data_IF_295825464337
#
_entry.id   IF_295825464337
#
_cell.length_a   1.000
_cell.length_b   1.000
_cell.length_c   1.000
_cell.angle_alpha   90.00
_cell.angle_beta   90.00
_cell.angle_gamma   90.00
#
_symmetry.space_group_name_H-M   'P 1'
#
loop_
_entity.id
_entity.type
_entity.pdbx_description
1 polymer ?
#
# COMPACT_ATOMS: atom_id res chain seq x y z
N UNK A 1 29.12 -43.69 -15.69
CA UNK A 1 29.70 -45.12 -14.90
C UNK A 1 29.25 -46.44 -15.27
N UNK A 2 30.05 -47.53 -15.81
CA UNK A 2 29.53 -48.79 -16.04
C UNK A 2 29.73 -50.28 -14.82
N UNK A 3 28.46 -50.33 -14.75
CA UNK A 3 28.60 -51.35 -13.60
C UNK A 3 27.35 -52.06 -14.42
N UNK A 4 27.75 -53.43 -14.20
CA UNK A 4 26.54 -54.42 -14.98
C UNK A 4 26.09 -55.61 -14.35
N UNK A 5 25.06 -55.94 -14.31
CA UNK A 5 24.23 -57.25 -13.49
C UNK A 5 23.98 -58.54 -15.00
N UNK A 6 24.86 -59.30 -14.20
CA UNK A 6 24.84 -60.88 -15.02
C UNK A 6 24.13 -61.60 -14.39
N UNK A 7 23.39 -62.56 -15.06
CA UNK A 7 22.59 -63.44 -14.21
C UNK A 7 22.65 -64.57 -15.44
N UNK A 8 23.29 -65.75 -15.03
CA UNK A 8 23.79 -67.36 -15.60
C UNK A 8 23.21 -68.43 -15.15
N UNK A 9 23.07 -69.62 -15.66
CA UNK A 9 22.53 -70.82 -15.32
C UNK A 9 23.31 -71.81 -15.00
N UNK A 10 24.76 -72.08 -15.41
CA UNK A 10 25.78 -72.15 -15.58
C UNK A 10 26.53 -72.78 -14.62
N UNK A 11 26.69 -73.96 -13.69
CA UNK A 11 26.87 -74.27 -12.72
C UNK A 11 28.53 -73.47 -11.95
N UNK A 12 28.63 -72.24 -11.58
CA UNK A 12 30.25 -72.31 -10.64
C UNK A 12 30.23 -70.64 -10.74
N UNK A 13 29.34 -70.07 -11.68
CA UNK A 13 29.02 -68.67 -11.24
C UNK A 13 27.71 -68.27 -10.63
N UNK A 14 26.79 -68.98 -10.17
CA UNK A 14 25.83 -69.00 -9.32
C UNK A 14 25.75 -68.58 -7.96
N UNK A 15 26.83 -67.65 -7.63
CA UNK A 15 26.84 -66.81 -6.76
C UNK A 15 27.24 -65.35 -6.91
N UNK A 16 27.21 -65.08 -8.12
CA UNK A 16 28.23 -63.63 -8.57
C UNK A 16 27.59 -62.50 -8.28
N UNK A 17 28.22 -61.31 -8.34
CA UNK A 17 27.33 -60.21 -8.63
C UNK A 17 26.38 -59.25 -8.14
N UNK A 18 25.60 -59.83 -7.65
CA UNK A 18 23.70 -59.09 -7.35
C UNK A 18 24.39 -58.54 -6.21
N UNK A 19 25.14 -58.89 -5.03
CA UNK A 19 25.29 -58.38 -3.76
C UNK A 19 26.14 -56.98 -4.15
N UNK A 20 27.04 -57.37 -4.83
CA UNK A 20 28.21 -56.20 -5.56
C UNK A 20 27.32 -54.96 -6.10
N UNK A 21 26.38 -55.43 -7.07
CA UNK A 21 25.42 -54.55 -8.06
C UNK A 21 24.74 -54.21 -7.21
N UNK A 22 23.97 -54.08 -6.16
CA UNK A 22 23.15 -53.79 -5.33
C UNK A 22 23.91 -52.60 -4.38
N UNK A 23 25.12 -52.94 -3.84
CA UNK A 23 25.93 -51.85 -2.99
C UNK A 23 25.99 -50.84 -4.34
N UNK A 24 27.09 -51.24 -5.09
CA UNK A 24 26.92 -50.15 -6.34
C UNK A 24 25.83 -49.39 -6.40
N UNK A 25 24.80 -50.06 -6.62
CA UNK A 25 23.52 -49.09 -7.09
C UNK A 25 23.21 -48.13 -5.60
N UNK A 26 23.30 -48.75 -4.46
CA UNK A 26 22.71 -47.93 -3.24
C UNK A 26 23.99 -46.87 -2.97
N UNK A 27 25.15 -47.05 -3.39
CA UNK A 27 26.17 -45.81 -3.60
C UNK A 27 25.99 -44.68 -4.44
N UNK A 28 25.44 -45.24 -5.63
CA UNK A 28 25.28 -44.34 -6.84
C UNK A 28 24.03 -43.56 -6.28
N UNK A 29 22.92 -44.15 -5.74
CA UNK A 29 22.11 -43.37 -5.84
C UNK A 29 22.02 -42.65 -3.92
N UNK A 30 23.24 -43.07 -3.19
CA UNK A 30 23.61 -41.73 -2.63
C UNK A 30 24.47 -40.92 -2.60
N UNK A 31 25.31 -40.98 -3.78
CA UNK A 31 26.25 -39.97 -4.45
C UNK A 31 25.28 -38.37 -5.19
N UNK A 32 23.73 -38.79 -5.61
CA UNK A 32 22.88 -38.23 -6.36
C UNK A 32 22.98 -36.68 -5.72
N UNK A 33 23.40 -35.80 -6.29
CA UNK A 33 23.42 -34.42 -5.50
C UNK A 33 22.18 -34.17 -5.58
N UNK A 34 21.74 -33.33 -4.59
CA UNK A 34 20.59 -32.69 -4.06
C UNK A 34 20.45 -31.02 -4.10
N UNK A 35 21.98 -30.66 -4.93
CA UNK A 35 22.06 -28.84 -5.33
C UNK A 35 20.63 -29.13 -7.08
N UNK A 36 20.17 -28.04 -7.05
CA UNK A 36 20.30 -27.22 -7.63
C UNK A 36 19.99 -25.99 -8.17
N UNK A 37 21.16 -25.24 -8.07
CA UNK A 37 20.97 -23.69 -8.21
C UNK A 37 21.45 -23.23 -9.58
N UNK A 38 22.09 -24.24 -10.02
CA UNK A 38 22.66 -23.80 -11.56
C UNK A 38 22.64 -24.36 -12.65
N UNK A 39 22.83 -23.89 -13.62
CA UNK A 39 22.06 -24.23 -15.52
C UNK A 39 23.11 -25.72 -15.30
N UNK A 40 24.53 -25.88 -14.79
CA UNK A 40 25.12 -26.83 -14.54
C UNK A 40 24.43 -28.35 -13.73
N UNK A 41 24.21 -27.56 -12.47
CA UNK A 41 23.49 -28.76 -11.21
C UNK A 41 21.91 -29.27 -12.05
N UNK A 42 21.27 -28.12 -12.99
CA UNK A 42 20.52 -28.97 -13.54
C UNK A 42 20.72 -29.71 -14.79
N UNK A 43 21.58 -29.74 -15.66
CA UNK A 43 22.49 -30.54 -16.83
C UNK A 43 22.64 -31.40 -15.94
N UNK A 44 23.33 -31.80 -15.05
CA UNK A 44 24.03 -32.90 -14.33
C UNK A 44 22.73 -33.66 -13.81
N UNK A 45 21.55 -33.29 -13.33
CA UNK A 45 20.99 -34.01 -12.58
C UNK A 45 19.78 -34.43 -14.04
N UNK A 46 19.78 -33.63 -14.90
CA UNK A 46 19.20 -34.65 -16.26
C UNK A 46 20.00 -35.93 -16.68
N UNK A 47 21.70 -35.14 -16.56
CA UNK A 47 22.16 -36.54 -17.06
C UNK A 47 22.04 -37.81 -16.16
N UNK A 48 21.65 -37.83 -14.42
CA UNK A 48 21.51 -39.02 -13.93
C UNK A 48 20.46 -39.92 -13.84
N UNK A 49 18.83 -38.56 -14.59
CA UNK A 49 18.00 -38.97 -14.58
C UNK A 49 17.81 -40.13 -15.73
N UNK A 50 18.88 -39.91 -16.98
CA UNK A 50 18.97 -40.53 -17.84
C UNK A 50 19.86 -42.29 -17.48
N UNK A 51 20.97 -42.08 -17.17
CA UNK A 51 21.97 -42.76 -16.43
C UNK A 51 20.87 -43.92 -15.54
N UNK A 52 20.18 -43.52 -14.87
CA UNK A 52 18.99 -43.63 -14.33
C UNK A 52 18.05 -44.88 -15.25
N UNK A 53 17.52 -44.20 -15.87
CA UNK A 53 16.35 -44.79 -17.38
C UNK A 53 17.32 -45.97 -17.56
N UNK A 54 18.89 -45.72 -17.65
CA UNK A 54 19.38 -46.79 -18.30
C UNK A 54 19.91 -48.23 -17.82
N UNK A 55 19.99 -47.55 -16.52
CA UNK A 55 20.17 -49.09 -15.59
C UNK A 55 18.62 -49.78 -15.10
N UNK A 56 17.93 -49.14 -15.01
CA UNK A 56 16.53 -49.65 -14.79
C UNK A 56 16.47 -50.56 -16.18
N UNK A 57 16.62 -49.88 -17.66
CA UNK A 57 16.34 -50.69 -18.19
C UNK A 57 17.47 -52.12 -18.27
N UNK A 58 18.65 -51.56 -18.10
CA UNK A 58 19.43 -53.08 -18.23
C UNK A 58 19.36 -53.95 -17.51
N UNK A 59 18.98 -53.39 -16.20
CA UNK A 59 18.58 -54.38 -14.78
C UNK A 59 17.27 -55.17 -15.63
N UNK A 60 16.55 -54.78 -16.14
CA UNK A 60 15.34 -55.20 -16.66
C UNK A 60 15.90 -55.90 -17.92
N UNK A 61 16.38 -56.07 -18.43
CA UNK A 61 16.72 -57.19 -20.00
C UNK A 61 17.56 -58.10 -18.97
N UNK A 62 18.79 -58.17 -17.51
CA UNK A 62 19.41 -59.30 -17.32
C UNK A 62 18.25 -59.83 -16.54
N UNK A 63 17.43 -59.10 -16.49
CA UNK A 63 15.67 -60.59 -15.53
C UNK A 63 15.39 -61.22 -16.57
N UNK A 64 15.28 -60.55 -17.24
CA UNK A 64 14.27 -60.85 -18.53
C UNK A 64 14.81 -62.02 -19.38
N UNK A 65 16.54 -62.43 -19.67
CA UNK A 65 16.93 -63.59 -19.93
C UNK A 65 17.70 -64.36 -18.72
N UNK A 66 17.45 -64.20 -18.01
CA UNK A 66 17.69 -65.25 -16.55
C UNK A 66 15.95 -66.27 -16.54
N UNK A 67 15.43 -65.55 -16.98
CA UNK A 67 13.78 -66.74 -16.96
C UNK A 67 13.80 -68.27 -17.18
N UNK A 68 15.11 -68.67 -17.19
CA UNK A 68 15.40 -70.19 -17.75
C UNK A 68 15.81 -71.29 -16.64
N UNK A 69 15.67 -70.67 -15.37
CA UNK A 69 16.26 -71.82 -14.45
C UNK A 69 15.93 -71.64 -12.58
N UNK A 70 16.34 -72.13 -11.64
CA UNK A 70 16.17 -72.50 -10.44
C UNK A 70 17.14 -71.16 -9.64
N UNK A 71 16.59 -69.63 -10.17
CA UNK A 71 16.66 -68.71 -10.00
C UNK A 71 16.40 -67.28 -9.08
N UNK A 72 14.89 -68.61 -8.91
CA UNK A 72 13.81 -67.23 -8.66
C UNK A 72 14.14 -66.29 -7.28
N UNK A 73 15.06 -66.26 -6.31
CA UNK A 73 15.37 -65.51 -5.36
C UNK A 73 16.32 -64.19 -5.73
N UNK A 74 17.19 -64.44 -6.62
CA UNK A 74 18.07 -63.89 -7.32
C UNK A 74 16.75 -62.39 -8.23
N UNK A 75 15.89 -63.23 -8.97
CA UNK A 75 15.32 -62.68 -9.69
C UNK A 75 14.77 -61.54 -8.77
N UNK A 76 13.96 -62.22 -7.85
CA UNK A 76 13.42 -61.23 -7.05
C UNK A 76 14.25 -59.96 -6.51
N UNK A 77 15.12 -60.11 -5.95
CA UNK A 77 16.18 -59.55 -5.65
C UNK A 77 16.78 -58.16 -6.65
N UNK A 78 17.27 -59.08 -8.12
CA UNK A 78 17.52 -58.24 -8.99
C UNK A 78 16.00 -57.03 -9.38
N UNK A 79 14.67 -57.82 -9.31
CA UNK A 79 13.33 -56.67 -9.39
C UNK A 79 13.05 -55.44 -8.58
N UNK A 80 13.83 -55.93 -7.13
CA UNK A 80 13.86 -54.98 -6.17
C UNK A 80 14.85 -53.83 -6.51
N UNK A 81 15.95 -53.94 -7.05
CA UNK A 81 17.04 -53.15 -7.24
C UNK A 81 16.35 -52.57 -8.76
N UNK A 82 15.48 -52.90 -9.81
CA UNK A 82 15.21 -52.39 -10.52
C UNK A 82 13.93 -51.30 -10.25
N UNK A 83 13.25 -51.74 -9.31
CA UNK A 83 12.60 -50.83 -8.91
C UNK A 83 13.01 -49.53 -7.68
N UNK A 84 13.74 -49.97 -7.39
CA UNK A 84 14.63 -48.77 -6.35
C UNK A 84 15.00 -47.28 -7.70
N UNK A 85 15.72 -48.22 -8.76
CA UNK A 85 16.32 -47.10 -10.04
C UNK A 85 14.82 -46.47 -10.19
N UNK A 86 13.65 -47.55 -10.52
CA UNK A 86 12.65 -46.44 -11.42
C UNK A 86 12.08 -45.45 -10.25
N UNK A 87 11.65 -45.71 -8.77
CA UNK A 87 11.69 -45.07 -7.35
C UNK A 87 12.40 -43.60 -7.45
N UNK A 88 13.75 -43.57 -7.86
CA UNK A 88 14.49 -42.73 -7.63
C UNK A 88 14.60 -41.63 -8.71
N UNK A 89 14.36 -42.50 -10.31
CA UNK A 89 14.38 -41.69 -11.34
C UNK A 89 13.01 -40.69 -11.31
N UNK A 90 11.96 -41.35 -11.04
CA UNK A 90 10.42 -40.73 -11.15
C UNK A 90 10.62 -39.39 -9.90
N UNK A 91 11.27 -39.82 -8.46
CA UNK A 91 11.46 -38.88 -7.62
C UNK A 91 12.81 -37.52 -8.33
N UNK A 92 13.64 -37.91 -8.52
CA UNK A 92 14.77 -36.62 -9.33
C UNK A 92 13.70 -36.15 -10.41
N UNK A 93 13.04 -36.86 -10.86
CA UNK A 93 12.18 -36.19 -12.42
C UNK A 93 11.48 -34.79 -11.52
N UNK A 94 10.90 -35.09 -10.37
CA UNK A 94 9.76 -34.30 -9.72
C UNK A 94 10.68 -33.21 -9.32
N UNK A 95 11.52 -33.63 -8.35
CA UNK A 95 12.44 -32.39 -7.55
C UNK A 95 12.96 -31.58 -8.60
N UNK A 96 13.72 -32.15 -10.07
CA UNK A 96 14.39 -31.22 -11.35
C UNK A 96 13.19 -30.17 -11.77
N UNK A 97 12.35 -30.62 -11.91
CA UNK A 97 11.04 -30.01 -12.65
C UNK A 97 10.49 -29.00 -11.10
N UNK A 98 9.89 -29.47 -10.07
CA UNK A 98 9.52 -28.68 -9.22
C UNK A 98 10.89 -27.45 -8.43
N UNK A 99 11.76 -28.11 -8.34
CA UNK A 99 12.83 -26.80 -8.15
C UNK A 99 13.07 -25.76 -9.64
N UNK A 100 13.43 -26.33 -10.33
CA UNK A 100 13.24 -25.75 -11.70
C UNK A 100 12.21 -24.55 -11.63
N UNK A 101 11.06 -24.83 -11.80
CA UNK A 101 10.09 -23.98 -11.60
C UNK A 101 10.32 -23.43 -10.40
N UNK A 102 10.35 -23.52 -9.37
CA UNK A 102 10.46 -23.18 -8.07
C UNK A 102 11.65 -21.50 -8.30
N UNK A 103 12.67 -21.98 -8.84
CA UNK A 103 13.98 -21.02 -8.92
C UNK A 103 13.18 -19.79 -9.68
N UNK A 104 13.15 -20.42 -11.41
CA UNK A 104 12.17 -19.40 -12.15
C UNK A 104 11.50 -18.55 -11.68
N UNK A 105 10.39 -18.56 -10.91
CA UNK A 105 9.50 -17.96 -9.74
C UNK A 105 10.31 -17.10 -8.95
N UNK A 106 11.03 -17.44 -8.11
CA UNK A 106 11.67 -16.49 -7.63
C UNK A 106 12.60 -15.40 -8.15
N UNK A 107 13.14 -15.87 -9.28
CA UNK A 107 14.06 -15.25 -10.12
C UNK A 107 13.23 -13.60 -10.36
N UNK A 108 11.65 -13.86 -10.85
CA UNK A 108 10.91 -13.09 -11.17
C UNK A 108 10.17 -12.44 -10.14
N UNK A 109 9.57 -13.06 -8.88
CA UNK A 109 9.37 -12.37 -7.85
C UNK A 109 10.16 -11.53 -7.08
N UNK A 110 11.73 -12.20 -6.87
CA UNK A 110 12.47 -11.40 -6.86
C UNK A 110 12.99 -9.86 -7.15
N UNK A 111 12.90 -9.69 -8.27
CA UNK A 111 12.58 -8.54 -9.58
C UNK A 111 11.18 -8.08 -9.17
N UNK A 112 10.22 -8.08 -9.37
CA UNK A 112 8.90 -7.91 -8.57
C UNK A 112 8.80 -7.51 -6.99
N UNK A 113 9.40 -8.18 -6.16
CA UNK A 113 9.30 -7.29 -5.16
C UNK A 113 10.56 -6.00 -4.94
N UNK A 114 11.59 -6.22 -5.82
CA UNK A 114 12.35 -5.06 -5.81
C UNK A 114 11.99 -3.63 -6.62
N UNK A 115 11.21 -3.79 -7.83
CA UNK A 115 10.44 -2.70 -8.23
C UNK A 115 9.44 -2.19 -7.32
N UNK A 116 8.94 -3.41 -6.70
CA UNK A 116 7.52 -2.76 -5.50
C UNK A 116 8.27 -1.72 -4.47
N UNK A 117 9.34 -2.23 -3.46
CA UNK A 117 9.95 -1.37 -2.87
C UNK A 117 10.61 0.17 -3.47
N UNK A 118 10.87 0.13 -4.58
CA UNK A 118 11.08 1.67 -6.13
C UNK A 118 9.96 2.01 -5.37
N UNK A 119 8.45 1.77 -5.91
CA UNK A 119 7.55 2.21 -6.24
C UNK A 119 7.09 2.86 -4.97
N UNK A 120 6.78 2.06 -3.96
CA UNK A 120 6.36 2.37 -2.28
C UNK A 120 7.55 3.40 -1.68
N UNK A 121 8.50 3.89 -2.00
CA UNK A 121 9.87 4.79 -1.47
C UNK A 121 9.11 6.28 -1.68
N UNK A 122 8.26 6.36 -2.92
CA UNK A 122 7.83 7.88 -2.74
C UNK A 122 6.42 8.47 -2.37
N UNK A 123 6.43 9.58 -2.23
CA UNK A 123 5.12 10.37 -1.40
C UNK A 123 3.98 9.59 -1.90
N UNK A 124 3.10 9.26 -1.03
CA UNK A 124 1.91 8.47 -0.92
C UNK A 124 0.71 9.19 -2.03
N UNK A 125 0.22 10.44 -2.08
CA UNK A 125 0.16 10.85 -3.37
C UNK A 125 0.49 10.06 -4.64
N UNK A 126 2.05 10.44 -4.90
CA UNK A 126 2.39 9.74 -6.10
C UNK A 126 2.65 8.59 -6.47
N UNK A 127 2.74 7.61 -4.80
CA UNK A 127 2.50 5.86 -5.24
C UNK A 127 1.19 5.42 -5.59
N UNK A 128 0.22 6.12 -5.24
CA UNK A 128 -1.50 6.30 -5.43
C UNK A 128 -1.42 6.28 -7.08
N UNK A 129 -0.68 7.79 -7.70
CA UNK A 129 -0.87 8.30 -9.05
C UNK A 129 0.16 7.10 -9.88
N UNK A 130 1.13 6.81 -9.39
CA UNK A 130 1.87 5.47 -10.02
C UNK A 130 1.01 4.04 -9.93
N UNK A 131 0.41 3.73 -9.05
CA UNK A 131 -0.47 2.64 -9.50
C UNK A 131 -1.88 2.97 -10.61
N UNK A 132 -1.85 3.92 -11.10
CA UNK A 132 -2.59 4.15 -12.02
C UNK A 132 -2.24 3.91 -13.20
N UNK A 133 -0.64 4.47 -13.29
CA UNK A 133 0.06 4.76 -14.60
C UNK A 133 0.72 3.09 -14.93
N UNK A 134 1.41 2.93 -13.53
CA UNK A 134 2.23 1.46 -13.69
C UNK A 134 1.40 0.36 -12.82
N UNK A 135 0.58 -0.31 -12.82
CA UNK A 135 -0.25 -1.18 -11.77
C UNK A 135 0.71 -2.16 -11.84
N UNK A 136 0.65 -2.73 -10.49
CA UNK A 136 1.38 -3.75 -10.02
C UNK A 136 1.56 -5.04 -11.16
N UNK A 137 0.17 -4.94 -12.12
CA UNK A 137 0.02 -6.10 -12.55
C UNK A 137 0.33 -6.21 -13.73
N UNK A 138 0.69 -4.61 -14.88
CA UNK A 138 1.58 -4.43 -15.38
C UNK A 138 3.00 -4.87 -15.62
N UNK A 139 3.51 -4.80 -14.40
CA UNK A 139 4.70 -5.25 -13.66
C UNK A 139 4.87 -6.76 -14.10
N UNK A 140 4.19 -7.35 -13.29
CA UNK A 140 4.45 -8.52 -13.33
C UNK A 140 4.04 -8.88 -14.69
N UNK A 141 3.13 -8.71 -15.28
CA UNK A 141 3.32 -9.27 -17.09
C UNK A 141 4.63 -9.16 -17.68
N UNK A 142 5.18 -8.03 -17.50
CA UNK A 142 5.94 -7.80 -18.26
C UNK A 142 7.06 -8.73 -18.18
N UNK A 143 7.79 -8.81 -16.39
CA UNK A 143 8.23 -9.41 -15.86
C UNK A 143 7.80 -11.29 -16.60
N UNK A 144 7.19 -11.46 -16.57
CA UNK A 144 6.71 -12.51 -16.82
C UNK A 144 7.10 -12.87 -18.50
N UNK A 145 6.87 -12.21 -18.86
CA UNK A 145 7.07 -11.65 -20.74
C UNK A 145 8.41 -11.94 -21.39
N UNK A 146 8.92 -11.15 -20.18
CA UNK A 146 10.83 -11.35 -20.52
C UNK A 146 11.20 -12.40 -20.35
N UNK A 147 10.63 -13.56 -19.47
CA UNK A 147 11.12 -14.76 -19.11
C UNK A 147 10.40 -15.67 -20.25
N UNK A 148 10.04 -15.48 -21.28
CA UNK A 148 9.17 -16.15 -22.19
C UNK A 148 10.26 -16.53 -23.68
N UNK A 149 10.24 -17.92 -23.69
CA UNK A 149 11.87 -18.65 -24.70
C UNK A 149 13.51 -18.39 -24.26
N UNK A 150 13.13 -18.30 -22.64
CA UNK A 150 14.71 -18.69 -21.98
C UNK A 150 14.16 -19.80 -21.59
N UNK A 151 15.56 -20.42 -22.33
CA UNK A 151 15.69 -22.30 -21.83
C UNK A 151 16.86 -22.22 -20.70
N UNK A 152 17.82 -21.37 -20.19
CA UNK A 152 18.95 -21.53 -19.16
C UNK A 152 18.64 -20.05 -18.17
N UNK A 153 18.86 -21.03 -16.85
CA UNK A 153 18.79 -19.87 -15.55
C UNK A 153 19.30 -17.99 -16.30
N UNK A 154 20.91 -18.31 -16.21
CA UNK A 154 21.45 -17.55 -16.99
C UNK A 154 21.01 -16.64 -17.63
N UNK A 155 20.31 -16.95 -19.01
CA UNK A 155 19.62 -16.35 -19.65
C UNK A 155 18.43 -15.14 -19.62
N UNK A 156 17.59 -16.40 -18.83
CA UNK A 156 16.33 -15.89 -18.13
C UNK A 156 17.04 -14.67 -16.59
N UNK A 157 17.53 -14.78 -16.17
CA UNK A 157 17.90 -13.95 -14.89
C UNK A 157 18.61 -12.59 -15.57
N UNK A 158 19.54 -12.83 -17.23
CA UNK A 158 19.78 -11.54 -17.95
C UNK A 158 18.60 -10.53 -18.41
N UNK A 159 17.44 -11.55 -18.72
CA UNK A 159 16.26 -10.69 -19.40
C UNK A 159 15.64 -10.21 -18.29
N UNK A 160 15.43 -10.91 -17.56
CA UNK A 160 14.54 -10.45 -15.66
C UNK A 160 15.31 -8.98 -15.50
N UNK A 161 16.77 -9.31 -14.57
CA UNK A 161 17.63 -8.23 -14.56
C UNK A 161 17.49 -6.72 -15.97
N UNK A 162 17.83 -7.30 -17.08
CA UNK A 162 17.17 -5.48 -18.10
C UNK A 162 16.07 -5.38 -18.05
N UNK A 163 15.00 -5.67 -18.18
CA UNK A 163 13.48 -5.47 -17.75
C UNK A 163 13.32 -5.09 -16.33
N UNK A 164 13.71 -5.22 -15.94
CA UNK A 164 14.13 -4.72 -14.44
C UNK A 164 14.53 -3.45 -14.15
N UNK A 165 15.45 -2.76 -14.94
CA UNK A 165 16.03 -1.96 -15.48
C UNK A 165 14.66 -0.91 -16.12
N UNK A 166 14.85 -1.47 -16.65
CA UNK A 166 13.70 -0.72 -18.07
C UNK A 166 12.27 -0.31 -17.31
N UNK A 167 11.57 -1.30 -16.55
CA UNK A 167 10.48 -0.75 -15.44
C UNK A 167 10.93 0.57 -14.68
N UNK A 168 12.08 -0.08 -13.93
CA UNK A 168 12.43 0.97 -12.73
C UNK A 168 12.79 2.52 -13.34
N UNK A 169 13.58 2.72 -14.75
CA UNK A 169 13.87 3.70 -15.21
C UNK A 169 12.43 4.70 -15.57
N UNK A 170 11.13 3.69 -16.16
CA UNK A 170 10.28 4.07 -16.14
C UNK A 170 9.07 4.81 -15.13
N UNK A 171 8.95 3.45 -13.90
CA UNK A 171 8.99 4.15 -12.56
C UNK A 171 9.47 5.92 -12.31
N UNK A 172 10.42 5.45 -12.11
CA UNK A 172 11.38 7.07 -12.06
C UNK A 172 11.26 8.33 -12.73
N UNK A 173 11.48 7.87 -13.95
CA UNK A 173 10.40 9.24 -15.02
C UNK A 173 9.39 9.70 -14.54
N UNK A 174 8.23 8.70 -14.61
CA UNK A 174 6.69 8.62 -14.18
C UNK A 174 6.53 9.76 -13.13
N UNK A 175 7.40 9.10 -12.06
CA UNK A 175 7.43 9.37 -10.17
C UNK A 175 7.37 10.48 -10.66
N UNK A 176 8.87 11.32 -11.20
CA UNK A 176 9.03 12.95 -11.31
C UNK A 176 8.00 13.68 -12.31
N UNK A 177 7.59 13.10 -13.15
CA UNK A 177 6.43 13.96 -13.91
C UNK A 177 5.37 13.81 -13.05
N UNK A 178 4.90 13.39 -12.11
CA UNK A 178 4.03 12.97 -11.36
C UNK A 178 3.62 13.73 -10.18
N UNK A 179 5.12 13.57 -9.45
CA UNK A 179 5.68 14.76 -8.16
C UNK A 179 6.00 16.20 -8.81
N UNK A 180 6.28 16.64 -9.88
CA UNK A 180 6.37 17.80 -10.35
C UNK A 180 4.52 18.34 -10.65
N UNK A 181 3.87 17.57 -10.82
CA UNK A 181 2.51 18.18 -11.35
C UNK A 181 1.69 18.23 -10.00
N UNK A 182 1.87 17.52 -8.89
CA UNK A 182 1.46 17.59 -7.56
C UNK A 182 1.71 18.63 -7.03
N UNK A 183 3.26 19.09 -7.17
CA UNK A 183 3.22 20.46 -6.93
C UNK A 183 2.83 21.88 -6.97
N UNK A 184 2.13 21.66 -8.17
CA UNK A 184 1.27 23.05 -8.52
C UNK A 184 -0.26 23.09 -8.65
N UNK A 185 -0.43 21.97 -7.58
CA UNK A 185 -1.29 22.40 -6.87
C UNK A 185 -1.34 23.39 -5.82
N UNK A 186 -1.81 23.99 -5.29
CA UNK A 186 -1.47 24.98 -4.25
C UNK A 186 -2.53 24.09 -2.70
N UNK A 187 -2.08 24.10 -1.72
CA UNK A 187 -2.32 23.60 -0.51
C UNK A 187 -3.50 24.25 0.22
N UNK A 188 -3.44 25.73 -0.24
CA UNK A 188 -4.38 26.39 0.17
C UNK A 188 -5.91 26.44 -0.44
N UNK A 189 -5.72 25.68 -1.68
CA UNK A 189 -7.13 25.21 -2.62
C UNK A 189 -6.81 24.04 -2.75
N UNK A 190 -6.22 23.19 -1.91
CA UNK A 190 -6.14 21.85 -2.09
C UNK A 190 -7.88 21.37 -2.46
N UNK A 191 -9.02 22.25 -1.31
CA UNK A 191 -10.33 21.69 -1.63
C UNK A 191 -11.00 21.58 -2.98
N UNK A 192 -10.10 22.43 -4.03
CA UNK A 192 -11.14 22.46 -5.12
C UNK A 192 -11.05 21.16 -6.22
N UNK A 193 -9.49 20.37 -5.72
CA UNK A 193 -9.20 19.82 -6.40
C UNK A 193 -9.51 18.28 -6.16
N UNK A 194 -10.51 17.79 -5.77
CA UNK A 194 -10.55 16.21 -4.98
C UNK A 194 -10.45 15.58 -6.34
N UNK A 195 -10.21 15.62 -7.60
CA UNK A 195 -10.15 14.92 -9.01
C UNK A 195 -9.11 14.96 -9.28
N UNK A 196 -8.07 15.37 -8.33
CA UNK A 196 -6.32 15.54 -8.10
C UNK A 196 -5.97 14.90 -9.20
N UNK A 197 -5.82 13.09 -8.46
CA UNK A 197 -5.65 11.80 -9.10
C UNK A 197 -5.67 12.04 -10.39
N UNK A 198 -6.77 12.11 -11.59
CA UNK A 198 -6.93 12.05 -12.58
C UNK A 198 -6.30 13.30 -13.31
N UNK A 199 -5.89 14.80 -12.48
CA UNK A 199 -5.91 16.00 -13.05
C UNK A 199 -4.03 15.47 -13.17
N UNK A 200 -3.59 14.97 -12.11
CA UNK A 200 -1.54 14.87 -12.65
C UNK A 200 -1.45 13.58 -13.29
N UNK A 201 -2.48 13.15 -13.17
CA UNK A 201 -1.83 11.74 -13.95
C UNK A 201 -2.40 11.51 -15.71
N UNK A 202 -3.52 12.48 -15.93
CA UNK A 202 -3.71 12.49 -17.65
C UNK A 202 -2.81 13.61 -18.26
N UNK A 203 -3.01 14.18 -19.52
CA UNK A 203 -2.13 14.49 -20.28
C UNK A 203 -2.12 15.76 -20.34
N UNK A 204 -3.36 16.66 -20.21
CA UNK A 204 -3.92 18.21 -19.94
C UNK A 204 -2.91 19.01 -19.59
N UNK A 205 -2.50 20.16 -19.92
CA UNK A 205 -1.62 21.16 -19.11
C UNK A 205 -2.26 21.60 -17.99
N UNK A 206 -2.04 21.32 -16.74
CA UNK A 206 -2.19 21.55 -15.70
C UNK A 206 -2.58 23.10 -14.94
N UNK A 207 -1.21 23.76 -14.91
CA UNK A 207 -1.21 25.05 -14.82
C UNK A 207 -2.91 26.07 -15.23
N UNK A 208 -2.74 26.04 -16.45
CA UNK A 208 -4.07 26.83 -17.24
C UNK A 208 -5.58 26.29 -15.80
N UNK A 209 -5.83 24.98 -15.89
CA UNK A 209 -7.13 24.29 -14.92
C UNK A 209 -7.11 25.00 -14.13
N UNK A 210 -5.76 25.26 -12.96
CA UNK A 210 -5.71 25.33 -11.54
C UNK A 210 -6.14 26.45 -11.92
N UNK A 211 -5.26 27.64 -12.47
CA UNK A 211 -5.42 28.82 -12.24
C UNK A 211 -7.03 29.54 -12.26
N UNK A 212 -7.80 28.64 -13.79
CA UNK A 212 -8.45 28.57 -14.15
C UNK A 212 -9.97 28.27 -12.60
N UNK A 213 -10.13 27.57 -11.72
CA UNK A 213 -10.61 27.00 -10.96
C UNK A 213 -9.69 27.86 -9.70
N UNK A 214 -8.94 28.46 -9.54
CA UNK A 214 -8.75 29.36 -8.44
C UNK A 214 -9.45 30.81 -8.65
N UNK A 215 -9.47 31.11 -9.77
CA UNK A 215 -9.85 32.71 -10.29
C UNK A 215 -11.50 32.20 -10.06
N UNK A 216 -12.04 30.93 -9.85
CA UNK A 216 -13.52 31.39 -9.76
C UNK A 216 -13.66 31.08 -8.65
N UNK A 217 -13.14 30.42 -7.31
CA UNK A 217 -13.65 30.67 -6.16
C UNK A 217 -13.32 31.98 -5.64
N UNK A 218 -12.20 32.65 -6.18
CA UNK A 218 -11.58 34.23 -5.28
C UNK A 218 -12.76 34.98 -5.65
N UNK A 219 -13.41 34.71 -6.68
CA UNK A 219 -14.71 35.40 -7.48
C UNK A 219 -15.50 35.23 -6.55
N UNK A 220 -16.11 33.82 -6.25
CA UNK A 220 -17.12 33.42 -5.74
C UNK A 220 -17.19 34.14 -3.97
N UNK A 221 -15.44 34.37 -3.45
CA UNK A 221 -15.66 34.67 -2.47
C UNK A 221 -15.70 36.06 -2.31
N UNK A 222 -15.12 37.43 -3.39
CA UNK A 222 -15.26 38.38 -3.30
C UNK A 222 -16.79 39.00 -3.14
N UNK A 223 -17.50 37.85 -4.11
CA UNK A 223 -18.75 38.64 -3.92
C UNK A 223 -19.96 37.42 -2.78
N UNK A 224 -19.07 37.11 -1.93
CA UNK A 224 -19.97 36.47 -0.74
C UNK A 224 -19.20 37.38 0.17
N UNK A 225 -18.16 38.04 0.26
CA UNK A 225 -17.87 39.50 1.11
C UNK A 225 -18.59 40.74 1.01
N UNK A 226 -18.76 40.99 -0.54
CA UNK A 226 -19.42 42.18 -0.99
C UNK A 226 -21.24 42.16 -0.13
N UNK A 227 -21.52 41.23 -0.45
CA UNK A 227 -22.66 41.26 -0.13
C UNK A 227 -23.21 40.91 1.62
N UNK A 228 -22.02 40.50 1.79
CA UNK A 228 -22.02 40.47 3.48
C UNK A 228 -21.50 41.84 4.21
N UNK A 229 -20.87 42.78 3.25
CA UNK A 229 -20.75 44.32 3.91
C UNK A 229 -22.16 44.93 3.38
N UNK A 230 -22.15 44.56 2.29
CA UNK A 230 -23.91 45.52 1.73
C UNK A 230 -24.98 45.31 2.85
N UNK A 231 -25.31 44.10 3.56
CA UNK A 231 -26.19 43.82 4.18
C UNK A 231 -26.22 44.23 5.14
N UNK A 232 -24.53 43.99 6.15
CA UNK A 232 -23.88 45.00 7.48
C UNK A 232 -24.32 46.63 7.58
N UNK A 233 -24.33 47.17 6.21
CA UNK A 233 -24.05 48.31 5.73
C UNK A 233 -26.17 48.92 5.62
N UNK A 234 -26.38 47.91 5.30
CA UNK A 234 -28.29 48.53 5.30
C UNK A 234 -28.83 47.96 6.43
N UNK A 235 -28.16 46.86 7.27
CA UNK A 235 -28.68 46.83 8.92
C UNK A 235 -28.50 47.57 9.16
N UNK A 236 -26.90 48.32 9.36
CA UNK A 236 -26.46 49.71 10.15
C UNK A 236 -27.32 50.79 10.59
N UNK A 237 -27.74 51.17 9.05
CA UNK A 237 -28.17 52.14 8.68
C UNK A 237 -29.75 51.98 8.96
N UNK A 238 -30.42 50.74 8.99
CA UNK A 238 -32.31 50.34 9.56
C UNK A 238 -32.05 50.54 10.81
N UNK A 239 -31.00 50.26 11.49
CA UNK A 239 -30.98 50.56 12.97
C UNK A 239 -30.70 52.23 13.41
N UNK A 240 -29.95 52.75 12.23
CA UNK A 240 -29.75 54.55 12.91
C UNK A 240 -30.90 54.84 12.88
N UNK A 241 -31.59 54.74 11.30
CA UNK A 241 -33.35 55.23 11.11
C UNK A 241 -34.32 54.68 12.28
N UNK A 242 -34.11 53.52 12.81
CA UNK A 242 -35.33 52.92 13.89
C UNK A 242 -34.82 53.85 15.01
N UNK A 243 -33.66 53.87 15.74
CA UNK A 243 -33.34 55.19 16.83
C UNK A 243 -33.85 56.43 16.56
N UNK A 244 -33.83 56.79 15.71
CA UNK A 244 -34.00 58.40 15.26
C UNK A 244 -35.24 58.72 15.47
N UNK A 245 -36.26 56.85 14.66
CA UNK A 245 -37.82 57.73 14.89
C UNK A 245 -37.93 57.48 16.35
N UNK A 246 -37.39 56.07 16.90
CA UNK A 246 -37.90 56.18 18.34
C UNK A 246 -37.64 57.36 19.55
N UNK A 247 -36.70 58.27 19.23
CA UNK A 247 -36.06 59.22 19.58
C UNK A 247 -37.45 60.49 19.61
N UNK A 248 -37.73 60.65 18.23
CA UNK A 248 -38.71 61.69 17.98
C UNK A 248 -40.25 61.54 18.42
N UNK A 249 -40.41 60.32 18.30
CA UNK A 249 -41.66 59.74 19.11
C UNK A 249 -41.34 60.07 20.93
N UNK A 250 -40.48 59.61 21.42
CA UNK A 250 -40.36 59.92 22.63
C UNK A 250 -40.17 62.05 23.09
N UNK A 251 -39.83 62.39 22.09
CA UNK A 251 -40.08 63.71 22.55
C UNK A 251 -41.33 64.64 22.02
N UNK A 252 -42.31 63.94 21.49
CA UNK A 252 -43.71 64.26 21.93
C UNK A 252 -44.57 63.89 22.53
N UNK A 253 -44.47 62.59 23.13
CA UNK A 253 -44.99 62.35 24.20
C UNK A 253 -44.90 63.24 25.53
N UNK A 254 -43.68 63.73 25.83
CA UNK A 254 -43.22 64.79 26.91
C UNK A 254 -43.53 66.04 26.95
N UNK A 255 -44.52 66.51 26.30
CA UNK A 255 -45.68 68.29 26.21
C UNK A 255 -46.52 67.80 26.80
N UNK A 256 -47.31 66.88 27.35
CA UNK A 256 -48.24 66.56 28.20
C UNK A 256 -47.93 66.12 29.75
N UNK A 257 -47.78 67.02 30.76
CA UNK A 257 -47.54 66.79 32.12
C UNK A 257 -46.54 67.68 32.71
N UNK A 258 -46.65 68.75 33.39
CA UNK A 258 -45.70 69.55 34.15
C UNK A 258 -47.02 70.24 35.80
N UNK A 259 -46.60 69.54 36.76
CA UNK A 259 -46.41 70.04 37.84
C UNK A 259 -46.45 69.10 39.44
N UNK A 260 -46.20 69.75 40.40
CA UNK A 260 -44.72 69.94 40.81
C UNK A 260 -44.31 69.16 42.59
N UNK A 261 -42.60 68.51 42.35
CA UNK A 261 -41.79 68.84 43.19
C UNK A 261 -42.09 67.93 44.93
N UNK A 262 -40.70 67.47 45.01
CA UNK A 262 -39.79 66.74 46.08
C UNK A 262 -40.62 65.92 47.01
N UNK A 263 -39.95 65.41 48.07
CA UNK A 263 -38.64 65.11 47.86
C UNK A 263 -38.28 63.56 49.13
N UNK A 264 -37.24 63.09 49.27
CA UNK A 264 -36.86 61.96 50.45
C UNK A 264 -36.73 60.60 50.63
N UNK A 265 -35.42 60.31 51.03
CA UNK A 265 -35.03 59.18 51.86
C UNK A 265 -35.07 57.88 51.23
N UNK A 266 -33.91 57.26 51.31
CA UNK A 266 -33.11 56.29 52.12
C UNK A 266 -34.07 54.73 52.48
N UNK A 267 -33.78 53.86 52.01
CA UNK A 267 -33.46 52.45 52.54
C UNK A 267 -32.65 51.30 52.07
N UNK A 268 -32.21 50.51 52.25
CA UNK A 268 -30.86 50.00 52.31
C UNK A 268 -30.68 48.19 51.26
N UNK A 269 -29.44 47.74 51.09
CA UNK A 269 -29.65 47.09 49.76
C UNK A 269 -29.88 46.11 49.48
N UNK A 270 -30.97 46.31 48.53
CA UNK A 270 -31.25 45.11 47.89
C UNK A 270 -30.29 44.20 46.97
N UNK A 271 -30.43 42.76 47.44
CA UNK A 271 -29.35 42.36 46.55
C UNK A 271 -30.17 42.09 45.37
N UNK A 272 -29.41 42.15 44.07
CA UNK A 272 -30.04 42.03 42.65
C UNK A 272 -29.51 41.32 41.60
N UNK A 273 -30.40 40.55 41.13
CA UNK A 273 -29.31 39.37 40.22
C UNK A 273 -28.86 40.30 38.88
N UNK A 274 -27.82 39.88 38.45
CA UNK A 274 -27.24 40.00 37.10
C UNK A 274 -26.87 38.91 36.10
N UNK A 275 -26.69 39.23 35.26
CA UNK A 275 -26.22 38.13 34.26
C UNK A 275 -24.95 38.76 33.29
N UNK A 276 -23.99 38.20 33.55
CA UNK A 276 -22.66 38.57 32.70
C UNK A 276 -22.73 37.79 31.20
N UNK A 277 -22.65 39.12 30.27
CA UNK A 277 -22.50 38.05 29.14
C UNK A 277 -20.95 38.45 28.67
N UNK A 278 -20.04 36.81 28.31
CA UNK A 278 -18.96 37.11 27.63
C UNK A 278 -19.04 36.14 26.42
N UNK A 279 -17.95 36.25 25.24
CA UNK A 279 -18.36 35.59 23.95
C UNK A 279 -18.30 34.42 24.65
N UNK A 280 -19.23 33.20 24.04
CA UNK A 280 -19.37 31.84 24.81
C UNK A 280 -20.05 31.79 25.63
N UNK A 281 -20.79 32.16 26.55
CA UNK A 281 -21.09 31.66 28.01
C UNK A 281 -21.77 33.01 28.89
N UNK A 282 -23.45 32.41 29.43
CA UNK A 282 -23.65 33.13 30.77
C UNK A 282 -23.57 32.62 31.91
N UNK A 283 -23.15 33.78 32.72
CA UNK A 283 -23.09 33.66 33.89
C UNK A 283 -23.88 34.33 34.66
N UNK A 284 -24.80 33.75 35.60
CA UNK A 284 -25.80 34.40 36.77
C UNK A 284 -25.25 34.21 38.05
N UNK A 285 -25.07 36.03 38.27
CA UNK A 285 -24.32 36.67 39.79
C UNK A 285 -25.67 36.79 40.67
N UNK A 286 -25.19 36.99 42.08
CA UNK A 286 -26.02 37.22 42.90
C UNK A 286 -25.53 38.03 43.65
N UNK A 287 -25.68 39.55 44.03
CA UNK A 287 -24.68 40.50 45.06
C UNK A 287 -25.02 41.95 44.30
N UNK A 288 -23.64 43.05 45.22
CA UNK A 288 -24.07 44.07 44.59
C UNK A 288 -23.21 44.26 43.58
N UNK A 289 -23.39 45.68 42.23
CA UNK A 289 -22.85 45.78 41.67
C UNK A 289 -21.24 45.74 41.44
N UNK A 290 -21.02 46.22 42.44
CA UNK A 290 -19.72 46.40 43.05
C UNK A 290 -19.26 45.51 43.74
N UNK A 291 -19.44 44.15 44.18
CA UNK A 291 -18.71 42.93 43.63
C UNK A 291 -18.73 42.30 42.69
N UNK A 292 -19.69 42.30 41.94
CA UNK A 292 -19.88 41.98 40.58
C UNK A 292 -18.60 42.54 39.57
N UNK A 293 -18.34 43.75 40.03
CA UNK A 293 -16.90 44.70 39.69
C UNK A 293 -15.72 43.93 39.95
N UNK A 294 -15.84 43.44 41.27
CA UNK A 294 -14.28 42.92 41.75
C UNK A 294 -14.34 41.69 41.41
N UNK A 295 -15.06 41.07 41.12
CA UNK A 295 -15.19 39.71 41.16
C UNK A 295 -14.50 39.44 39.23
N UNK A 296 -15.39 40.40 38.70
CA UNK A 296 -14.71 40.61 36.90
C UNK A 296 -13.40 41.65 36.96
N UNK A 297 -13.04 41.73 37.64
CA UNK A 297 -11.94 42.85 37.68
C UNK A 297 -10.45 41.62 37.00
N UNK A 298 -10.26 40.55 36.80
CA UNK A 298 -9.01 39.83 36.27
C UNK A 298 -9.81 39.43 34.76
N UNK A 299 -10.80 39.30 34.57
CA UNK A 299 -11.00 39.10 33.28
C UNK A 299 -10.97 40.12 32.45
N UNK A 300 -11.16 41.40 32.74
CA UNK A 300 -11.08 42.90 32.14
C UNK A 300 -9.42 42.70 31.67
N UNK A 301 -8.32 42.22 32.25
CA UNK A 301 -7.13 42.74 31.92
C UNK A 301 -6.70 41.34 31.31
N UNK A 302 -7.24 40.85 31.14
CA UNK A 302 -7.24 39.56 30.13
C UNK A 302 -7.62 40.03 28.68
N UNK A 303 -8.13 40.91 28.29
CA UNK A 303 -8.76 41.51 27.05
C UNK A 303 -10.17 40.89 26.83
N UNK A 304 -10.32 40.76 27.55
CA UNK A 304 -12.05 39.97 27.37
C UNK A 304 -13.44 40.97 27.43
N UNK A 305 -13.73 41.23 26.50
CA UNK A 305 -14.70 42.11 26.65
C UNK A 305 -16.19 41.96 27.01
N UNK A 306 -16.28 42.08 28.30
CA UNK A 306 -17.39 41.41 28.99
C UNK A 306 -18.48 42.85 29.01
N UNK A 307 -20.55 42.10 28.97
CA UNK A 307 -21.42 43.29 29.43
C UNK A 307 -22.09 42.38 30.40
N UNK A 308 -22.15 43.74 31.15
CA UNK A 308 -22.96 43.35 32.22
C UNK A 308 -24.25 43.90 31.99
N UNK A 309 -25.34 42.93 32.65
CA UNK A 309 -26.88 43.02 32.26
C UNK A 309 -27.55 42.61 33.64
N UNK A 310 -28.35 44.03 34.37
CA UNK A 310 -29.20 44.02 35.50
C UNK A 310 -30.53 43.13 35.04
N UNK A 311 -30.52 42.24 35.38
CA UNK A 311 -31.90 41.82 35.25
C UNK A 311 -33.02 41.87 35.89
#
# INVERSE_FOLDING_TARGET
MEFNLILSTESKVLSTNISTFQQQAENYLAELSNRFETDDDFAQAKQDIKDLTELEKRTKEAIANAQNGEIKQLIEQAQAIAERFRQARLEREKLVKTKEAEIKASIVNDAFERLAVVKSGFENDVCIALEQVISKATIKKRLDEATKRRSTLATLTKAVNAEETLIGAEIATEAARLSARRKLIPISYEYLFKDWLNLITGDDELEPIIQARIAEEEKREAEIKAKAEQEAKARAEAKLQENAHSQQENINENTANSGPQTPSQATPPATTQFILKIPAQEIPFTGTLEQLREYFAPVKVLGITATIVKK
#
